data_IF_070856177403
#
_entry.id   IF_070856177403
#
_cell.length_a   1.000
_cell.length_b   1.000
_cell.length_c   1.000
_cell.angle_alpha   90.00
_cell.angle_beta   90.00
_cell.angle_gamma   90.00
#
_symmetry.space_group_name_H-M   'P 1'
#
loop_
_entity.id
_entity.type
_entity.pdbx_description
1 polymer ?
#
# COMPACT_ATOMS: atom_id res chain seq x y z
N UNK A 1 11.73 -66.59 35.52
CA UNK A 1 10.53 -67.19 35.12
C UNK A 1 9.77 -65.65 35.90
N UNK A 2 9.34 -64.61 35.23
CA UNK A 2 8.71 -64.08 34.07
C UNK A 2 8.97 -62.73 33.58
N UNK A 3 9.27 -62.46 32.21
CA UNK A 3 9.81 -61.12 31.77
C UNK A 3 7.85 -60.71 32.04
N UNK A 4 7.53 -59.46 31.78
CA UNK A 4 6.36 -58.47 31.81
C UNK A 4 6.54 -57.14 31.53
N UNK A 5 7.20 -57.02 29.89
CA UNK A 5 7.07 -55.55 28.84
C UNK A 5 5.85 -54.79 29.42
N UNK A 6 5.92 -53.85 30.11
CA UNK A 6 4.16 -53.04 29.85
C UNK A 6 4.95 -51.51 29.06
N UNK A 7 4.53 -52.01 27.46
CA UNK A 7 4.77 -51.11 26.75
C UNK A 7 3.98 -49.50 26.80
N UNK A 8 4.10 -48.51 27.69
CA UNK A 8 2.70 -47.46 28.15
C UNK A 8 3.41 -46.55 26.54
N UNK A 9 2.54 -46.73 25.42
CA UNK A 9 2.33 -45.43 24.53
C UNK A 9 1.42 -44.09 25.09
N UNK A 10 2.11 -43.10 25.04
CA UNK A 10 1.41 -41.98 25.61
C UNK A 10 1.76 -41.04 24.55
N UNK A 11 1.14 -40.99 23.40
CA UNK A 11 0.23 -39.69 22.80
C UNK A 11 1.61 -38.51 22.82
N UNK A 12 1.79 -38.34 21.94
CA UNK A 12 2.64 -36.76 21.11
C UNK A 12 1.03 -35.92 21.19
N UNK A 13 1.05 -35.19 22.19
CA UNK A 13 -0.13 -33.89 21.92
C UNK A 13 0.76 -33.18 20.58
N UNK A 14 0.30 -33.26 19.39
CA UNK A 14 0.64 -31.71 18.14
C UNK A 14 0.33 -30.86 18.71
N UNK A 15 1.30 -29.88 19.46
CA UNK A 15 0.96 -28.90 19.32
C UNK A 15 0.45 -28.13 18.05
N UNK A 16 -1.03 -28.34 17.42
CA UNK A 16 -1.57 -27.82 15.95
C UNK A 16 -2.67 -26.39 16.88
N UNK A 17 -2.47 -26.16 17.91
CA UNK A 17 -3.16 -24.87 18.50
C UNK A 17 -2.97 -23.77 18.23
N UNK A 18 -1.47 -23.28 17.70
CA UNK A 18 -1.14 -22.17 17.37
C UNK A 18 -1.50 -21.78 16.26
N UNK A 19 -1.57 -22.34 15.31
CA UNK A 19 -2.13 -22.24 14.00
C UNK A 19 -3.17 -21.26 14.11
N UNK A 20 -4.08 -21.93 14.83
CA UNK A 20 -5.83 -21.69 14.91
C UNK A 20 -5.60 -20.01 15.76
N UNK A 21 -4.42 -20.13 16.65
CA UNK A 21 -4.81 -18.71 17.13
C UNK A 21 -4.13 -17.14 16.21
N UNK A 22 -3.22 -17.71 15.30
CA UNK A 22 -2.60 -16.90 14.21
C UNK A 22 -3.79 -16.38 13.66
N UNK A 23 -4.74 -17.54 12.77
CA UNK A 23 -5.31 -17.19 11.64
C UNK A 23 -6.92 -16.47 12.67
N UNK A 24 -7.13 -16.50 13.90
CA UNK A 24 -7.85 -15.92 14.49
C UNK A 24 -7.47 -14.82 14.74
N UNK A 25 -6.20 -14.39 14.93
CA UNK A 25 -5.53 -13.23 15.12
C UNK A 25 -5.65 -12.66 13.68
N UNK A 26 -5.25 -12.94 12.40
CA UNK A 26 -5.82 -12.23 10.84
C UNK A 26 -7.17 -12.21 10.76
N UNK A 27 -8.24 -12.81 11.64
CA UNK A 27 -9.25 -12.12 11.15
C UNK A 27 -9.47 -11.26 12.77
N UNK A 28 -9.02 -10.91 13.12
CA UNK A 28 -9.55 -9.54 14.25
C UNK A 28 -9.77 -8.50 12.94
N UNK A 29 -11.37 -8.23 13.18
CA UNK A 29 -12.02 -7.78 12.18
C UNK A 29 -11.36 -6.86 11.10
N UNK A 30 -11.66 -6.43 10.04
CA UNK A 30 -11.72 -6.19 8.72
C UNK A 30 -12.21 -4.77 8.81
N UNK A 31 -11.48 -3.80 8.56
CA UNK A 31 -11.77 -2.58 9.02
C UNK A 31 -13.19 -2.09 8.25
N UNK A 32 -14.23 -1.92 8.80
CA UNK A 32 -15.65 -1.88 8.41
C UNK A 32 -15.99 -0.55 7.90
N UNK A 33 -15.46 -0.25 6.34
CA UNK A 33 -15.85 0.86 5.92
C UNK A 33 -16.45 0.50 4.35
N UNK A 34 -17.69 1.63 4.46
CA UNK A 34 -18.19 1.85 3.09
C UNK A 34 -17.89 2.86 2.49
N UNK A 35 -18.57 3.11 0.78
CA UNK A 35 -18.45 4.20 0.67
C UNK A 35 -18.96 5.33 1.15
N UNK A 36 -20.50 5.41 1.79
CA UNK A 36 -20.71 6.08 2.34
C UNK A 36 -19.83 6.88 3.47
N UNK A 37 -18.79 6.08 3.97
CA UNK A 37 -18.34 6.83 5.44
C UNK A 37 -17.19 7.16 4.89
N UNK A 38 -17.15 7.78 3.59
CA UNK A 38 -16.14 8.74 3.26
C UNK A 38 -16.30 9.86 2.77
N UNK A 39 -15.38 10.72 3.05
CA UNK A 39 -15.31 12.21 2.47
C UNK A 39 -14.49 12.58 1.65
N UNK A 40 -15.41 13.50 0.41
CA UNK A 40 -14.29 13.57 -0.49
C UNK A 40 -13.43 14.73 -0.21
N UNK A 41 -12.53 14.56 -0.52
CA UNK A 41 -11.22 16.16 -0.31
C UNK A 41 -11.21 16.58 -1.84
N UNK A 42 -10.89 17.65 -1.93
CA UNK A 42 -10.25 18.23 -3.15
C UNK A 42 -9.01 18.93 -3.11
N UNK A 43 -8.31 18.74 -4.58
CA UNK A 43 -6.42 19.23 -4.00
C UNK A 43 -6.68 19.89 -5.45
N UNK A 44 -6.43 21.19 -5.29
CA UNK A 44 -5.48 22.43 -6.35
C UNK A 44 -6.95 22.26 -7.17
N UNK A 45 -7.94 21.92 -7.30
CA UNK A 45 -9.21 21.97 -8.17
C UNK A 45 -8.39 20.82 -9.82
N UNK A 46 -7.41 20.31 -9.40
CA UNK A 46 -6.97 19.22 -10.08
C UNK A 46 -7.66 17.71 -10.12
N UNK A 47 -7.67 17.29 -8.27
CA UNK A 47 -8.20 16.08 -8.53
C UNK A 47 -8.81 15.80 -7.41
N UNK A 48 -9.77 14.99 -7.14
CA UNK A 48 -9.97 14.91 -5.55
C UNK A 48 -10.18 12.98 -5.33
N UNK A 49 -9.71 13.05 -3.98
CA UNK A 49 -9.61 11.43 -3.24
C UNK A 49 -10.73 11.63 -2.10
N UNK A 50 -11.66 10.61 -1.76
CA UNK A 50 -11.87 10.62 -0.99
C UNK A 50 -11.47 9.79 0.01
N UNK A 51 -11.56 9.94 1.74
CA UNK A 51 -10.69 8.88 2.85
C UNK A 51 -12.05 9.15 3.75
N UNK A 52 -11.57 7.82 4.32
CA UNK A 52 -12.89 7.35 5.95
C UNK A 52 -12.89 8.77 6.55
N UNK A 53 -14.15 9.03 7.19
CA UNK A 53 -14.32 10.19 7.87
C UNK A 53 -13.60 10.47 9.47
N UNK A 54 -12.91 9.32 9.74
CA UNK A 54 -11.98 9.22 10.31
C UNK A 54 -10.74 9.34 10.46
N UNK A 55 -10.52 10.00 8.98
CA UNK A 55 -9.15 10.55 9.04
C UNK A 55 -8.64 11.87 8.76
N UNK A 56 -7.90 12.36 9.01
CA UNK A 56 -7.85 13.85 9.42
C UNK A 56 -6.78 14.51 9.02
N UNK A 57 -6.01 15.41 8.50
CA UNK A 57 -5.53 16.28 7.30
C UNK A 57 -3.81 16.21 8.45
N UNK A 58 -2.65 15.69 8.07
CA UNK A 58 -1.84 15.87 8.64
C UNK A 58 -0.77 15.66 7.70
N UNK A 59 0.18 17.28 8.17
CA UNK A 59 0.71 17.82 7.03
C UNK A 59 2.51 17.74 7.01
N UNK A 60 2.56 16.41 7.81
CA UNK A 60 4.03 16.07 7.86
C UNK A 60 4.23 14.83 7.48
N UNK A 61 3.83 13.92 7.14
CA UNK A 61 3.50 12.62 6.26
C UNK A 61 4.82 12.97 5.26
N UNK A 62 4.97 13.45 4.00
CA UNK A 62 5.68 13.54 3.02
C UNK A 62 5.54 15.43 2.85
N UNK A 63 7.09 15.92 2.75
CA UNK A 63 7.65 17.30 2.18
C UNK A 63 6.70 17.75 0.83
N UNK A 64 6.89 16.99 -0.09
CA UNK A 64 6.49 16.85 -1.52
C UNK A 64 5.14 16.41 -1.68
N UNK A 65 4.33 16.07 -0.81
CA UNK A 65 2.69 15.64 -0.88
C UNK A 65 1.66 16.95 -0.71
N UNK A 66 0.87 16.84 -2.08
CA UNK A 66 -0.19 17.64 -2.16
C UNK A 66 -1.47 17.12 -1.40
N UNK A 67 -1.56 15.98 -1.19
CA UNK A 67 -2.72 15.43 -0.25
C UNK A 67 -2.04 14.50 1.06
N UNK A 68 -2.39 14.32 2.31
CA UNK A 68 -1.44 13.84 3.45
C UNK A 68 -2.56 13.65 4.92
N UNK A 69 -3.43 12.30 4.69
CA UNK A 69 -4.45 12.20 5.83
C UNK A 69 -3.67 10.88 6.18
N UNK A 70 -3.96 10.99 7.73
CA UNK A 70 -3.77 9.94 8.82
C UNK A 70 -4.91 9.80 9.51
N UNK A 71 -5.03 8.54 10.03
CA UNK A 71 -5.45 8.12 11.58
C UNK A 71 -4.30 7.64 12.17
N UNK A 72 -3.66 8.39 12.84
CA UNK A 72 -2.83 8.00 14.57
C UNK A 72 -2.91 7.03 14.91
N UNK A 73 -4.26 6.86 15.22
CA UNK A 73 -4.91 5.63 16.81
C UNK A 73 -4.48 4.55 16.08
N UNK A 74 -5.50 4.53 14.61
CA UNK A 74 -5.35 3.16 13.69
C UNK A 74 -4.15 2.92 12.91
N UNK A 75 -3.28 3.56 12.99
CA UNK A 75 -2.48 4.11 11.68
C UNK A 75 -2.43 3.84 10.32
N UNK A 76 -3.24 4.26 10.04
CA UNK A 76 -3.30 4.41 8.37
C UNK A 76 -3.07 5.74 8.34
N UNK A 77 -2.55 5.67 7.02
CA UNK A 77 -2.11 7.13 6.61
C UNK A 77 -2.05 7.01 4.73
N UNK A 78 -2.27 8.06 4.33
CA UNK A 78 -2.57 7.80 2.70
C UNK A 78 -1.74 9.01 2.15
N UNK A 79 -1.06 9.44 1.47
CA UNK A 79 -0.47 10.21 0.86
C UNK A 79 -0.19 10.45 -0.47
N UNK A 80 -0.65 11.49 -1.41
CA UNK A 80 -0.35 11.78 -2.84
C UNK A 80 1.00 12.47 -3.13
N UNK A 81 1.73 11.71 -3.88
CA UNK A 81 2.24 13.16 -4.74
C UNK A 81 2.08 13.25 -5.92
N UNK A 82 1.95 14.33 -6.60
CA UNK A 82 1.66 14.44 -7.98
C UNK A 82 3.02 15.50 -8.39
N UNK A 83 3.53 15.45 -9.56
CA UNK A 83 4.48 16.22 -10.48
C UNK A 83 4.23 15.94 -12.11
N UNK A 84 5.10 16.86 -12.68
CA UNK A 84 4.92 17.45 -13.76
C UNK A 84 5.07 16.32 -14.83
N UNK A 85 4.35 15.80 -15.44
CA UNK A 85 4.74 14.71 -16.43
C UNK A 85 5.90 15.15 -17.48
N UNK A 86 6.11 16.37 -17.56
CA UNK A 86 7.03 16.58 -18.77
C UNK A 86 8.49 16.68 -17.69
N UNK A 87 8.64 17.53 -16.93
CA UNK A 87 9.30 17.73 -16.04
C UNK A 87 9.93 15.75 -15.82
N UNK A 88 9.28 15.60 -15.53
CA UNK A 88 9.58 13.79 -15.14
C UNK A 88 10.02 13.43 -16.33
N UNK A 89 9.62 13.19 -17.36
CA UNK A 89 10.42 12.42 -18.84
C UNK A 89 11.48 13.32 -18.92
N UNK A 90 11.64 14.81 -19.00
CA UNK A 90 12.87 15.58 -19.42
C UNK A 90 13.63 15.31 -18.10
N UNK A 91 13.59 14.93 -16.91
CA UNK A 91 14.79 14.80 -15.57
C UNK A 91 15.58 13.51 -16.33
N UNK A 92 14.80 12.61 -16.48
CA UNK A 92 14.97 11.08 -16.47
C UNK A 92 15.47 10.82 -18.09
N UNK A 93 15.17 11.93 -19.01
CA UNK A 93 15.92 11.05 -20.25
C UNK A 93 17.04 11.88 -19.92
N UNK A 94 17.46 13.27 -19.19
CA UNK A 94 18.99 14.08 -19.21
C UNK A 94 19.85 12.72 -18.47
N UNK A 95 19.64 12.21 -17.59
CA UNK A 95 20.53 11.13 -16.58
C UNK A 95 20.16 9.75 -17.73
N UNK A 96 19.77 9.81 -18.83
CA UNK A 96 19.98 8.48 -19.59
C UNK A 96 19.29 7.28 -18.91
N UNK A 97 18.15 7.46 -17.88
CA UNK A 97 17.30 6.55 -17.30
C UNK A 97 15.86 6.54 -17.72
N UNK A 98 15.10 7.28 -18.58
CA UNK A 98 14.32 7.29 -19.30
C UNK A 98 14.37 6.42 -20.41
N UNK A 99 13.50 5.63 -20.56
CA UNK A 99 13.20 4.34 -21.97
C UNK A 99 12.29 4.96 -23.16
N UNK A 100 12.76 5.94 -23.82
CA UNK A 100 11.71 5.65 -24.86
C UNK A 100 10.88 4.63 -25.88
N UNK A 101 11.00 3.46 -25.57
CA UNK A 101 10.40 2.31 -26.29
C UNK A 101 9.34 1.82 -25.12
N UNK A 102 8.67 2.37 -23.84
CA UNK A 102 8.00 1.78 -23.02
C UNK A 102 6.91 3.02 -22.69
N UNK A 103 5.88 3.35 -22.03
CA UNK A 103 4.85 4.43 -21.69
C UNK A 103 5.71 4.86 -20.69
N UNK A 104 5.16 6.59 -20.32
CA UNK A 104 5.36 7.30 -19.43
C UNK A 104 5.13 6.34 -18.21
N UNK A 105 3.89 6.34 -17.90
CA UNK A 105 4.02 5.41 -17.00
C UNK A 105 4.48 4.08 -16.70
N UNK A 106 4.93 3.39 -18.03
CA UNK A 106 6.07 2.10 -17.53
C UNK A 106 6.99 2.82 -16.92
N UNK A 107 8.11 4.27 -17.48
CA UNK A 107 8.82 4.50 -16.90
C UNK A 107 9.01 4.77 -15.56
N UNK A 108 8.16 5.51 -14.98
CA UNK A 108 7.70 6.09 -13.84
C UNK A 108 7.53 5.10 -12.82
N UNK A 109 6.82 3.99 -13.18
CA UNK A 109 6.42 2.99 -12.37
C UNK A 109 7.65 2.24 -11.74
N UNK A 110 8.53 2.03 -13.05
CA UNK A 110 9.90 1.09 -13.09
C UNK A 110 10.66 2.18 -12.30
N UNK A 111 11.20 3.42 -12.87
CA UNK A 111 12.06 4.26 -12.00
C UNK A 111 11.33 4.08 -10.19
N UNK A 112 10.36 4.58 -9.97
CA UNK A 112 9.88 4.59 -8.53
C UNK A 112 9.81 3.27 -7.70
N UNK A 113 9.36 2.35 -8.56
CA UNK A 113 10.29 0.96 -7.54
C UNK A 113 11.38 0.41 -7.71
N UNK A 114 12.27 0.80 -8.36
CA UNK A 114 13.73 1.36 -7.97
C UNK A 114 14.04 1.70 -6.95
N UNK A 115 13.32 2.91 -6.78
CA UNK A 115 13.89 3.96 -5.58
C UNK A 115 13.49 3.32 -3.84
N UNK A 116 12.28 2.57 -4.32
CA UNK A 116 11.87 1.73 -3.56
C UNK A 116 12.73 0.90 -2.85
N UNK A 117 13.08 0.15 -3.94
CA UNK A 117 14.26 -1.34 -3.82
C UNK A 117 15.56 -0.83 -3.32
N UNK A 118 15.60 0.60 -3.63
CA UNK A 118 16.99 0.47 -2.93
C UNK A 118 16.72 1.33 -1.32
N UNK A 119 15.43 2.05 -0.92
CA UNK A 119 15.31 2.55 0.20
C UNK A 119 14.58 1.74 1.28
N UNK A 120 14.03 0.62 1.05
CA UNK A 120 13.16 -0.15 2.08
C UNK A 120 13.93 -1.61 2.08
N UNK A 121 14.09 -1.97 2.89
CA UNK A 121 14.66 -3.23 3.61
C UNK A 121 13.63 -4.63 3.33
N UNK A 122 14.43 -5.65 2.97
CA UNK A 122 13.44 -6.73 2.73
C UNK A 122 12.00 -6.79 1.85
N UNK A 123 11.90 -5.65 1.03
CA UNK A 123 10.96 -5.00 -0.02
C UNK A 123 10.72 -5.97 -0.64
N UNK A 124 9.54 -6.74 -0.41
CA UNK A 124 8.53 -7.82 -1.24
C UNK A 124 7.61 -6.61 -1.87
N UNK A 125 7.49 -6.84 -3.48
CA UNK A 125 6.57 -6.34 -4.25
C UNK A 125 5.32 -7.32 -4.67
N UNK A 126 4.68 -6.77 -4.65
CA UNK A 126 3.19 -7.75 -5.60
C UNK A 126 2.70 -6.94 -6.27
N UNK A 127 2.90 -6.85 -7.36
CA UNK A 127 1.19 -6.20 -8.67
C UNK A 127 0.06 -7.21 -8.62
N UNK A 128 -0.72 -5.70 -8.87
CA UNK A 128 -2.46 -6.03 -8.64
C UNK A 128 -2.94 -5.63 -10.02
N UNK A 129 -3.54 -6.82 -10.68
CA UNK A 129 -4.33 -6.57 -11.54
C UNK A 129 -5.53 -5.73 -11.80
N UNK A 130 -5.75 -4.94 -10.74
CA UNK A 130 -6.87 -4.14 -10.46
C UNK A 130 -6.39 -2.92 -11.36
N UNK A 131 -7.07 -1.76 -11.99
CA UNK A 131 -6.77 -1.09 -12.58
C UNK A 131 -7.44 0.28 -11.31
N UNK A 132 -6.94 1.49 -10.93
CA UNK A 132 -8.03 2.59 -10.70
C UNK A 132 -9.44 2.69 -11.29
N UNK A 133 -10.24 2.76 -11.83
CA UNK A 133 -11.44 2.59 -12.11
C UNK A 133 -11.08 2.55 -13.68
N UNK A 134 -11.59 3.64 -14.50
CA UNK A 134 -10.79 3.53 -16.28
C UNK A 134 -9.42 4.40 -16.29
N UNK A 135 -8.89 4.45 -15.25
CA UNK A 135 -7.60 5.62 -15.31
C UNK A 135 -6.35 4.51 -16.28
N UNK A 136 -5.34 5.01 -16.55
CA UNK A 136 -3.82 4.51 -16.99
C UNK A 136 -3.26 4.66 -15.38
N UNK A 137 -3.28 3.09 -15.09
CA UNK A 137 -2.63 3.35 -13.56
C UNK A 137 -2.18 1.86 -13.23
N UNK A 138 -1.34 1.48 -12.31
CA UNK A 138 -0.90 0.29 -11.88
C UNK A 138 -0.77 0.52 -10.49
N UNK A 139 -1.35 -0.69 -10.03
CA UNK A 139 -1.19 -0.87 -8.39
C UNK A 139 -0.16 -1.60 -8.08
N UNK A 140 0.31 -1.76 -6.84
CA UNK A 140 1.06 -2.83 -6.02
C UNK A 140 0.91 -2.59 -5.02
N UNK A 141 0.72 -4.33 -3.85
CA UNK A 141 1.18 -4.26 -2.60
C UNK A 141 3.00 -4.39 -1.97
N UNK A 142 3.27 -3.74 -1.64
CA UNK A 142 4.75 -3.58 -0.67
C UNK A 142 4.63 -4.38 0.21
N UNK A 143 5.68 -4.87 0.88
CA UNK A 143 5.58 -5.29 2.04
C UNK A 143 7.10 -5.15 2.35
N UNK A 144 7.80 -4.83 3.30
CA UNK A 144 9.31 -4.77 3.81
C UNK A 144 9.66 -3.56 5.00
N UNK A 145 10.65 -2.89 5.56
CA UNK A 145 11.22 -2.46 6.62
C UNK A 145 11.64 -0.93 6.35
N UNK A 146 11.18 -0.09 7.19
CA UNK A 146 11.74 1.21 7.13
C UNK A 146 12.16 1.24 8.52
N UNK A 147 12.76 1.79 9.23
CA UNK A 147 13.83 2.09 10.02
C UNK A 147 13.18 1.22 11.17
N UNK A 148 13.36 -0.23 10.75
CA UNK A 148 13.24 -1.53 11.68
C UNK A 148 11.47 -1.63 11.96
N UNK A 149 11.08 -0.49 11.39
CA UNK A 149 9.09 -1.26 11.41
C UNK A 149 9.29 -1.99 10.15
N UNK A 150 8.39 -3.32 10.56
CA UNK A 150 7.49 -3.94 9.28
C UNK A 150 6.65 -3.02 8.53
N UNK A 151 6.57 -2.36 7.49
CA UNK A 151 5.29 -1.68 6.95
C UNK A 151 4.45 -1.97 5.74
N UNK A 152 3.44 -2.02 5.47
CA UNK A 152 2.37 -2.88 4.07
C UNK A 152 2.24 -1.48 3.44
N UNK A 153 1.97 -1.08 1.95
CA UNK A 153 1.88 -0.22 1.22
C UNK A 153 0.95 -1.23 0.85
N UNK A 154 -0.32 -0.24 0.04
CA UNK A 154 -0.79 -0.06 -1.13
C UNK A 154 -0.12 1.13 -2.08
N UNK A 155 -0.03 0.59 -3.28
CA UNK A 155 1.02 1.59 -3.70
C UNK A 155 -0.09 1.89 -5.43
N UNK A 156 -0.42 3.19 -5.74
CA UNK A 156 -0.87 3.24 -7.21
C UNK A 156 -0.49 4.42 -8.32
N UNK A 157 -0.06 4.35 -8.75
CA UNK A 157 0.69 5.05 -9.78
C UNK A 157 -0.26 5.02 -10.99
N UNK A 158 -0.68 6.58 -11.14
CA UNK A 158 -1.40 6.98 -12.16
C UNK A 158 -1.10 8.27 -13.21
N UNK A 159 -1.32 7.77 -14.23
CA UNK A 159 -0.93 8.83 -15.84
C UNK A 159 -1.67 10.01 -15.24
N UNK A 160 -2.06 10.89 -15.40
CA UNK A 160 -3.11 11.87 -16.12
C UNK A 160 -2.68 13.07 -16.93
N UNK A 161 -2.57 13.54 -17.69
CA UNK A 161 -3.00 14.40 -19.12
C UNK A 161 -1.12 14.94 -18.90
N UNK A 162 -1.07 16.19 -17.71
CA UNK A 162 -0.15 17.02 -17.77
C UNK A 162 0.71 16.33 -16.54
N UNK A 163 0.56 15.50 -15.72
CA UNK A 163 0.86 15.29 -14.52
C UNK A 163 1.23 13.77 -13.82
N UNK A 164 1.98 12.80 -13.43
CA UNK A 164 2.11 11.88 -12.52
C UNK A 164 1.45 11.70 -11.32
N UNK A 165 1.15 10.70 -10.97
CA UNK A 165 0.65 10.63 -9.47
C UNK A 165 0.71 9.22 -8.98
N UNK A 166 1.50 9.74 -7.50
CA UNK A 166 1.53 8.29 -7.13
C UNK A 166 0.65 8.71 -5.61
N UNK A 167 0.09 7.18 -5.33
CA UNK A 167 -0.83 7.16 -4.10
C UNK A 167 -0.12 5.90 -3.41
N UNK A 168 -0.16 6.40 -1.89
CA UNK A 168 0.76 5.36 -1.12
C UNK A 168 -0.60 5.55 0.17
N UNK A 169 -0.63 4.31 0.16
CA UNK A 169 -1.58 4.00 1.84
C UNK A 169 -0.91 3.09 2.49
N UNK A 170 -0.60 3.13 3.63
CA UNK A 170 0.14 2.45 4.62
C UNK A 170 -0.28 2.27 5.81
N UNK A 171 0.27 1.39 6.61
CA UNK A 171 -0.38 0.61 7.78
C UNK A 171 1.09 -0.29 8.37
N UNK A 172 1.12 0.05 10.05
CA UNK A 172 2.08 -1.30 10.20
C UNK A 172 1.53 -3.30 9.30
N UNK A 173 2.53 -3.62 8.88
CA UNK A 173 2.51 -5.21 8.16
C UNK A 173 1.16 -5.61 8.48
N UNK A 174 1.48 -6.10 9.96
CA UNK A 174 0.65 -6.70 10.99
C UNK A 174 -0.55 -6.66 10.87
N UNK A 175 -1.21 -5.16 10.43
CA UNK A 175 -2.42 -4.72 9.93
C UNK A 175 -2.82 -4.50 8.49
N UNK A 176 -1.96 -4.78 8.11
CA UNK A 176 -2.12 -4.48 6.10
C UNK A 176 -3.47 -5.31 5.94
N UNK A 177 -3.72 -6.65 6.24
CA UNK A 177 -5.33 -7.12 6.07
C UNK A 177 -6.41 -6.83 6.57
N UNK A 178 -6.49 -6.01 7.56
CA UNK A 178 -7.31 -5.72 8.18
C UNK A 178 -8.20 -4.25 7.54
N UNK A 179 -6.83 -3.18 6.97
CA UNK A 179 -7.05 -2.15 6.26
C UNK A 179 -6.91 -1.97 5.03
N UNK A 180 -6.43 -2.74 4.21
CA UNK A 180 -6.82 -3.51 2.54
C UNK A 180 -7.58 -2.61 1.96
N UNK A 181 -8.75 -3.59 2.56
CA UNK A 181 -10.13 -3.34 1.71
C UNK A 181 -10.24 -1.50 1.39
N UNK A 182 -10.03 -0.56 2.89
CA UNK A 182 -10.47 0.98 2.96
C UNK A 182 -9.26 1.22 2.24
N UNK A 183 -7.90 1.09 1.96
CA UNK A 183 -7.13 1.46 1.09
C UNK A 183 -7.36 1.28 -0.05
N UNK A 184 -8.08 0.11 -0.64
CA UNK A 184 -8.47 0.18 -1.85
C UNK A 184 -9.65 0.90 -2.66
N UNK A 185 -10.62 1.14 -1.49
CA UNK A 185 -11.77 2.22 -1.13
C UNK A 185 -11.18 3.35 -1.65
N UNK A 186 -9.81 3.72 -1.01
CA UNK A 186 -9.54 5.22 -0.90
C UNK A 186 -8.72 5.58 -2.36
N UNK A 187 -7.85 4.53 -2.89
CA UNK A 187 -7.17 4.95 -3.77
C UNK A 187 -8.55 4.71 -5.24
N UNK A 188 -9.45 3.67 -5.38
CA UNK A 188 -10.61 3.59 -6.14
C UNK A 188 -11.31 4.82 -6.29
N UNK A 189 -11.49 5.96 -4.96
CA UNK A 189 -12.14 7.08 -5.26
C UNK A 189 -11.16 7.90 -6.05
N UNK A 190 -10.23 8.15 -6.34
CA UNK A 190 -9.35 8.74 -6.90
C UNK A 190 -9.48 9.52 -8.39
N UNK A 191 -10.19 11.05 -8.56
CA UNK A 191 -10.40 11.35 -10.31
C UNK A 191 -10.21 12.69 -10.29
N UNK A 192 -10.17 12.83 -11.54
CA UNK A 192 -9.76 14.34 -12.26
C UNK A 192 -11.08 14.90 -11.57
N UNK A 193 -10.83 16.28 -11.75
CA UNK A 193 -11.90 17.77 -11.86
C UNK A 193 -11.93 18.26 -13.09
#
# INVERSE_FOLDING_TARGET
MKKSIVLILFTVLSFSSCKKIIESASSVGKDNINVEDLKAVHVNNEYSLSVPDYMTELKSLHDEASFEYANIFKETYTVVLDESKQEFIDTFKEIEMYNDSISALDNYTNIQLQSFQENITDLKVKPLDNKIKNLDSKQYEFHGKVDDLEIAYLIGFIEGKDKMFMIMSWTMDNRYNKYKDTFKLIQGSFKFL
#
